data_IF_653533738122
#
_entry.id   IF_653533738122
#
_cell.length_a   1.000
_cell.length_b   1.000
_cell.length_c   1.000
_cell.angle_alpha   90.00
_cell.angle_beta   90.00
_cell.angle_gamma   90.00
#
_symmetry.space_group_name_H-M   'P 1'
#
loop_
_entity.id
_entity.type
_entity.pdbx_description
1 polymer ?
#
# COMPACT_ATOMS: atom_id res chain seq x y z
N UNK A 1 -18.10 11.84 23.21
CA UNK A 1 -18.49 12.29 21.82
C UNK A 1 -17.63 11.50 20.85
N UNK A 2 -17.58 10.88 20.33
CA UNK A 2 -16.68 9.70 19.10
C UNK A 2 -17.83 8.94 18.17
N UNK A 3 -17.61 9.29 17.47
CA UNK A 3 -19.05 9.22 15.88
C UNK A 3 -19.89 9.41 15.28
N UNK A 4 -19.60 10.06 14.60
CA UNK A 4 -19.53 9.86 12.85
C UNK A 4 -18.91 11.18 12.45
N UNK A 5 -17.07 11.11 12.39
CA UNK A 5 -16.54 11.88 11.52
C UNK A 5 -16.62 11.20 9.79
N UNK A 6 -17.12 10.19 9.70
CA UNK A 6 -16.81 9.41 8.66
C UNK A 6 -18.19 8.73 8.26
N UNK A 7 -19.27 9.33 8.86
CA UNK A 7 -20.96 9.30 7.83
C UNK A 7 -20.67 10.45 7.44
N UNK A 8 -20.06 11.26 7.54
CA UNK A 8 -20.84 12.77 6.84
C UNK A 8 -19.96 13.17 5.75
N UNK A 9 -19.94 12.13 5.20
CA UNK A 9 -18.96 12.36 4.11
C UNK A 9 -19.45 11.77 2.52
N UNK A 10 -20.94 11.97 2.67
CA UNK A 10 -21.70 12.03 1.31
C UNK A 10 -21.49 12.93 0.34
N UNK A 11 -20.72 13.05 -0.66
CA UNK A 11 -19.66 14.34 -1.65
C UNK A 11 -20.92 14.45 -2.41
N UNK A 12 -21.61 15.57 -3.19
CA UNK A 12 -22.54 15.58 -3.91
C UNK A 12 -21.59 16.36 -5.06
N UNK A 13 -20.55 16.99 -4.49
CA UNK A 13 -20.10 18.21 -5.63
C UNK A 13 -18.22 17.80 -5.53
N UNK A 14 -17.75 18.87 -6.43
CA UNK A 14 -15.89 18.79 -6.18
C UNK A 14 -15.75 19.88 -5.18
N UNK A 15 -16.77 20.81 -4.69
CA UNK A 15 -16.22 21.69 -3.14
C UNK A 15 -16.36 21.05 -2.53
N UNK A 16 -17.08 19.77 -1.96
CA UNK A 16 -17.50 19.36 -0.90
C UNK A 16 -16.12 18.31 -0.60
N UNK A 17 -15.29 17.76 -1.81
CA UNK A 17 -14.59 16.85 -1.39
C UNK A 17 -13.23 17.58 -1.17
N UNK A 18 -13.60 19.21 -1.92
CA UNK A 18 -12.18 20.18 -1.49
C UNK A 18 -11.99 20.45 0.00
N UNK A 19 -13.38 20.66 0.60
CA UNK A 19 -13.76 20.60 1.87
C UNK A 19 -13.34 19.43 3.22
N UNK A 20 -13.81 18.11 2.50
CA UNK A 20 -13.66 17.29 3.13
C UNK A 20 -12.10 16.99 3.59
N UNK A 21 -10.68 16.84 2.10
CA UNK A 21 -9.48 16.85 2.22
C UNK A 21 -8.84 18.38 2.94
N UNK A 22 -9.54 19.27 3.09
CA UNK A 22 -9.22 20.22 4.27
C UNK A 22 -9.49 19.93 5.70
N UNK A 23 -10.70 19.09 5.67
CA UNK A 23 -11.20 18.76 7.22
C UNK A 23 -9.99 17.65 7.41
N UNK A 24 -9.31 16.71 6.70
CA UNK A 24 -8.71 15.90 6.94
C UNK A 24 -7.37 16.29 7.27
N UNK A 25 -6.91 17.71 6.79
CA UNK A 25 -5.50 18.66 7.48
C UNK A 25 -5.68 18.99 8.72
N UNK A 26 -6.99 19.04 9.49
CA UNK A 26 -6.87 19.13 10.79
C UNK A 26 -7.05 18.01 12.07
N UNK A 27 -6.49 17.54 10.81
CA UNK A 27 -6.17 15.76 11.71
C UNK A 27 -4.82 15.87 12.48
N UNK A 28 -4.34 15.99 13.56
CA UNK A 28 -2.60 16.41 13.73
C UNK A 28 -1.82 15.25 12.89
N UNK A 29 -1.02 16.16 12.49
CA UNK A 29 -0.10 15.69 11.98
C UNK A 29 0.88 15.57 12.39
N UNK A 30 1.06 16.41 14.16
CA UNK A 30 2.33 16.08 14.95
C UNK A 30 3.00 14.45 14.67
N UNK A 31 4.09 14.46 14.56
CA UNK A 31 5.09 13.29 14.80
C UNK A 31 5.17 13.18 16.15
N UNK A 32 5.84 12.52 16.53
CA UNK A 32 7.18 11.67 18.08
C UNK A 32 7.63 12.65 18.11
N UNK A 33 8.47 13.34 18.94
CA UNK A 33 9.52 14.35 19.18
C UNK A 33 11.34 13.07 18.59
N UNK A 34 11.02 12.25 18.35
CA UNK A 34 12.11 11.41 17.88
C UNK A 34 12.06 10.65 16.14
N UNK A 35 10.25 11.29 15.79
CA UNK A 35 10.89 11.23 14.05
C UNK A 35 11.22 12.94 13.17
N UNK A 36 11.85 12.87 12.30
CA UNK A 36 11.97 13.98 11.76
C UNK A 36 11.12 13.89 10.14
N UNK A 37 10.87 14.91 9.69
CA UNK A 37 10.18 15.24 8.52
C UNK A 37 10.99 16.00 7.61
N UNK A 38 11.01 15.47 6.33
CA UNK A 38 11.67 16.62 5.49
C UNK A 38 11.23 16.63 4.39
N UNK A 39 10.50 17.65 3.66
CA UNK A 39 10.36 17.96 2.40
C UNK A 39 10.96 17.50 1.49
N UNK A 40 11.00 16.86 0.31
CA UNK A 40 11.60 17.18 -0.94
C UNK A 40 10.46 17.00 -2.18
N UNK A 41 11.39 17.81 -3.53
CA UNK A 41 10.39 17.85 -4.87
C UNK A 41 11.24 17.41 -5.61
N UNK A 42 11.08 16.59 -6.53
CA UNK A 42 11.94 16.55 -7.55
C UNK A 42 11.41 15.98 -9.29
N UNK A 43 12.03 16.26 -10.24
CA UNK A 43 11.04 16.49 -11.19
C UNK A 43 10.54 15.17 -11.52
N UNK A 44 9.14 15.15 -12.48
CA UNK A 44 8.73 14.18 -12.84
C UNK A 44 9.65 13.25 -13.93
N UNK A 45 9.12 11.91 -14.62
CA UNK A 45 10.43 11.37 -15.55
C UNK A 45 9.08 11.57 -16.91
N UNK A 46 9.19 13.39 -17.47
CA UNK A 46 8.29 13.48 -18.29
C UNK A 46 9.09 12.50 -19.89
N UNK A 47 10.00 12.11 -19.91
CA UNK A 47 9.99 11.50 -21.07
C UNK A 47 9.35 10.23 -21.02
N UNK A 48 8.50 9.72 -19.87
CA UNK A 48 7.72 8.28 -19.83
C UNK A 48 6.20 8.46 -19.84
N UNK A 49 5.76 8.23 -20.70
CA UNK A 49 4.47 8.64 -21.62
C UNK A 49 3.80 7.49 -21.28
N UNK A 50 2.36 7.72 -20.70
CA UNK A 50 1.64 6.34 -20.00
C UNK A 50 0.28 6.90 -21.19
N UNK A 51 0.07 5.51 -21.68
CA UNK A 51 -1.70 5.68 -22.63
C UNK A 51 -2.10 6.25 -21.97
N UNK A 52 -2.96 7.51 -22.56
CA UNK A 52 -3.95 8.46 -22.53
C UNK A 52 -2.94 9.72 -21.31
N UNK A 53 -2.22 10.22 -21.27
CA UNK A 53 -1.34 11.20 -21.15
C UNK A 53 -1.41 12.02 -21.87
N UNK A 54 -1.65 13.31 -21.33
CA UNK A 54 -0.76 14.43 -22.27
C UNK A 54 0.11 14.42 -21.78
N UNK A 55 1.36 15.50 -22.55
CA UNK A 55 2.49 15.63 -22.49
C UNK A 55 3.01 16.54 -21.38
N UNK A 56 1.70 17.57 -21.13
CA UNK A 56 1.43 18.63 -20.18
C UNK A 56 1.54 17.89 -19.06
N UNK A 57 0.77 16.81 -18.55
CA UNK A 57 0.26 16.35 -17.80
C UNK A 57 1.62 14.89 -17.16
N UNK A 58 2.45 14.75 -18.24
CA UNK A 58 3.53 14.47 -17.83
C UNK A 58 4.93 15.52 -17.21
N UNK A 59 4.72 16.68 -17.30
CA UNK A 59 5.85 17.42 -16.73
C UNK A 59 5.55 18.01 -15.17
N UNK A 60 6.63 18.56 -14.44
CA UNK A 60 6.13 19.56 -13.24
C UNK A 60 6.81 18.32 -12.55
N UNK A 61 6.59 18.55 -10.86
CA UNK A 61 7.17 17.57 -9.70
C UNK A 61 6.67 16.81 -9.18
N UNK A 62 7.04 15.64 -8.25
CA UNK A 62 6.66 14.84 -7.42
C UNK A 62 7.24 15.72 -6.53
N UNK A 63 6.07 15.79 -5.12
CA UNK A 63 6.38 16.05 -3.91
C UNK A 63 6.56 15.06 -2.96
N UNK A 64 6.72 15.33 -2.05
CA UNK A 64 7.34 14.07 -1.12
C UNK A 64 7.52 14.23 0.56
N UNK A 65 7.86 13.51 1.14
CA UNK A 65 8.44 13.88 2.72
C UNK A 65 9.22 12.60 3.18
N UNK A 66 10.30 13.13 3.21
CA UNK A 66 11.48 11.79 4.44
C UNK A 66 11.01 11.83 5.68
N UNK A 67 10.04 10.83 5.64
CA UNK A 67 10.13 10.27 7.79
C UNK A 67 11.02 9.61 8.02
N UNK A 68 11.65 9.96 9.15
CA UNK A 68 12.81 8.94 9.43
C UNK A 68 13.03 8.93 11.39
N UNK A 69 12.92 8.24 11.75
CA UNK A 69 12.93 7.90 13.16
C UNK A 69 13.92 7.97 13.59
N UNK A 70 14.88 8.16 14.55
CA UNK A 70 15.91 9.32 15.09
C UNK A 70 17.28 7.73 15.21
N UNK A 71 16.38 6.80 15.74
CA UNK A 71 17.56 5.51 15.78
C UNK A 71 17.87 4.83 14.53
N UNK A 72 17.26 5.26 13.00
CA UNK A 72 17.00 4.95 11.84
C UNK A 72 17.99 5.37 10.71
N UNK A 73 19.07 6.51 11.49
CA UNK A 73 19.84 7.00 10.19
C UNK A 73 21.22 7.32 11.01
N UNK A 74 22.66 7.01 10.08
CA UNK A 74 23.76 7.84 10.75
C UNK A 74 24.07 9.45 10.36
N UNK A 75 24.78 9.89 11.69
CA UNK A 75 25.05 10.98 11.53
C UNK A 75 25.31 12.08 10.80
N UNK A 76 25.69 11.82 9.62
CA UNK A 76 26.47 12.34 8.50
C UNK A 76 24.58 12.62 7.91
N UNK A 77 23.92 12.02 7.93
CA UNK A 77 22.37 12.07 6.96
C UNK A 77 21.68 13.40 8.08
N UNK A 78 21.68 13.35 9.11
CA UNK A 78 21.33 14.31 9.90
C UNK A 78 22.40 15.52 10.16
N UNK A 79 23.03 15.38 9.59
CA UNK A 79 24.06 16.66 9.56
C UNK A 79 23.27 17.65 8.18
N UNK A 80 23.76 16.65 7.26
CA UNK A 80 23.68 17.49 5.93
C UNK A 80 22.20 18.14 5.70
N UNK A 81 20.97 17.91 6.20
CA UNK A 81 20.02 18.49 6.55
C UNK A 81 19.37 19.21 7.64
N UNK A 82 20.60 19.58 8.36
CA UNK A 82 20.35 20.42 9.98
C UNK A 82 19.25 19.82 11.01
N UNK A 83 19.45 18.79 11.43
CA UNK A 83 18.48 17.97 12.91
C UNK A 83 19.41 18.24 13.90
N UNK A 84 18.68 18.44 14.59
CA UNK A 84 19.77 18.99 16.14
C UNK A 84 19.65 17.47 16.60
N UNK A 85 20.99 16.92 16.95
CA UNK A 85 21.08 15.73 17.91
C UNK A 85 21.53 15.93 19.60
N UNK A 86 20.61 14.87 19.76
CA UNK A 86 20.75 14.50 20.99
C UNK A 86 22.32 13.08 21.12
N UNK A 87 23.61 13.59 21.79
CA UNK A 87 24.70 12.84 21.80
C UNK A 87 25.11 12.49 20.53
N UNK A 88 26.29 12.87 20.56
CA UNK A 88 27.36 12.43 18.96
C UNK A 88 27.94 11.18 19.26
N UNK A 89 28.49 10.41 18.43
CA UNK A 89 29.82 9.54 18.36
C UNK A 89 30.38 10.57 17.51
N UNK A 90 32.17 10.37 17.50
CA UNK A 90 33.11 11.06 16.71
C UNK A 90 32.84 10.79 15.11
N UNK A 91 33.12 11.88 14.57
CA UNK A 91 32.92 12.31 13.05
C UNK A 91 34.11 11.37 12.40
N UNK A 92 34.19 10.80 11.29
CA UNK A 92 34.40 11.06 10.01
C UNK A 92 34.58 11.20 9.05
N UNK A 93 35.30 12.16 8.21
CA UNK A 93 34.70 13.10 6.93
C UNK A 93 34.97 11.99 6.33
N UNK A 94 34.05 12.01 5.19
CA UNK A 94 34.40 11.14 3.80
C UNK A 94 32.40 11.12 2.87
N UNK A 95 32.32 11.29 1.80
CA UNK A 95 31.12 11.54 0.81
C UNK A 95 30.42 10.37 1.64
N UNK A 96 29.39 10.37 2.09
CA UNK A 96 28.59 9.20 2.89
C UNK A 96 27.87 8.60 1.51
N UNK A 97 28.40 7.44 1.04
CA UNK A 97 27.89 6.32 0.55
C UNK A 97 26.63 5.78 1.33
N UNK A 98 25.78 5.33 0.97
CA UNK A 98 24.50 4.22 1.13
C UNK A 98 25.41 3.32 2.54
N UNK A 99 24.69 2.92 3.92
CA UNK A 99 25.49 1.57 4.41
C UNK A 99 24.93 0.43 2.59
N UNK A 100 25.90 -0.04 2.36
CA UNK A 100 25.11 -1.74 1.47
C UNK A 100 23.81 -1.95 2.24
N UNK A 101 23.72 -2.13 3.65
CA UNK A 101 22.81 -2.42 3.81
C UNK A 101 21.19 -1.75 4.46
N UNK A 102 21.56 -0.70 4.26
CA UNK A 102 20.49 0.53 3.89
C UNK A 102 19.19 0.00 3.34
N UNK A 103 18.30 -0.23 4.24
CA UNK A 103 16.76 -0.33 3.42
C UNK A 103 16.13 1.23 3.30
N UNK A 104 15.22 1.73 2.13
CA UNK A 104 14.40 2.43 1.94
C UNK A 104 12.81 2.16 1.17
N UNK A 105 11.88 2.63 2.34
CA UNK A 105 10.58 2.56 1.81
C UNK A 105 10.29 3.29 1.15
N UNK A 106 9.86 2.98 -0.04
CA UNK A 106 9.06 4.31 -0.83
C UNK A 106 7.74 3.63 -0.90
N UNK A 107 6.97 4.56 0.07
CA UNK A 107 5.41 4.63 0.42
C UNK A 107 4.33 5.85 0.00
N UNK A 108 3.48 4.78 -0.57
CA UNK A 108 2.19 5.32 -1.39
C UNK A 108 0.65 5.37 -0.18
N UNK A 109 0.52 6.78 0.23
CA UNK A 109 -0.85 6.34 1.01
C UNK A 109 -2.02 5.98 0.39
N UNK A 110 -2.74 5.55 1.44
CA UNK A 110 -4.66 5.25 1.12
C UNK A 110 -5.07 6.51 0.70
N UNK A 111 -6.27 6.60 0.91
CA UNK A 111 -7.26 6.85 0.81
C UNK A 111 -8.11 6.92 -0.67
N UNK A 112 -8.65 5.40 -1.16
CA UNK A 112 -9.66 5.62 -2.28
C UNK A 112 -8.80 6.29 -3.62
N UNK A 113 -7.24 6.86 -3.96
CA UNK A 113 -6.87 7.52 -4.80
C UNK A 113 -7.60 9.35 -5.01
N UNK A 114 -8.59 9.38 -3.96
CA UNK A 114 -9.24 11.10 -3.45
C UNK A 114 -8.84 11.05 -2.99
N UNK A 115 -8.29 10.68 -1.53
CA UNK A 115 -7.94 11.18 -0.08
C UNK A 115 -6.71 11.22 -0.03
N UNK A 116 -6.31 11.64 1.11
CA UNK A 116 -4.98 11.23 2.01
C UNK A 116 -3.83 12.01 1.54
N UNK A 117 -2.63 12.33 2.18
CA UNK A 117 -1.51 12.74 1.48
C UNK A 117 -0.15 12.10 2.72
N UNK A 118 0.72 12.52 2.21
CA UNK A 118 2.02 12.40 2.89
C UNK A 118 1.77 12.35 4.60
N UNK A 119 1.35 13.72 5.11
CA UNK A 119 0.81 14.21 6.03
C UNK A 119 -0.54 13.31 6.82
N UNK A 120 -0.85 13.68 5.78
CA UNK A 120 -2.14 12.32 7.04
C UNK A 120 -2.00 11.10 7.21
N UNK A 121 -0.49 10.39 6.77
CA UNK A 121 -0.23 8.89 6.92
C UNK A 121 0.91 9.30 7.86
N UNK A 122 1.26 9.87 8.22
CA UNK A 122 2.70 10.48 9.31
C UNK A 122 2.77 9.23 10.84
N UNK A 123 1.82 9.10 10.88
CA UNK A 123 1.68 8.04 11.88
C UNK A 123 1.85 6.92 11.57
N UNK A 124 1.52 6.05 10.66
CA UNK A 124 1.70 4.95 10.00
C UNK A 124 3.23 4.72 9.31
N UNK A 125 3.86 6.46 8.45
CA UNK A 125 4.95 5.97 7.93
C UNK A 125 6.20 6.51 9.18
N UNK A 126 5.90 7.08 10.48
CA UNK A 126 6.79 7.14 11.54
C UNK A 126 6.77 5.47 11.97
N UNK A 127 5.96 4.76 12.13
CA UNK A 127 5.71 3.60 12.64
C UNK A 127 6.81 2.49 11.65
N UNK A 128 6.71 2.50 10.32
CA UNK A 128 7.73 1.93 9.49
C UNK A 128 8.75 2.30 9.89
N UNK A 129 9.11 3.72 9.57
CA UNK A 129 10.49 4.31 10.43
C UNK A 129 10.99 3.00 11.40
N UNK A 130 10.48 3.65 12.35
CA UNK A 130 10.72 2.90 13.28
C UNK A 130 11.17 1.79 13.65
N UNK A 131 9.85 0.63 13.34
CA UNK A 131 10.12 -0.94 13.00
C UNK A 131 10.65 -1.36 12.20
N UNK A 132 11.36 -0.92 10.83
CA UNK A 132 11.82 -1.33 9.78
C UNK A 132 13.49 -0.22 10.23
N UNK A 133 14.29 0.67 10.80
CA UNK A 133 14.75 0.92 10.92
C UNK A 133 15.56 1.98 9.29
N UNK A 134 14.53 1.83 8.50
CA UNK A 134 14.49 2.29 7.60
C UNK A 134 14.05 4.01 7.57
N UNK A 135 14.58 4.61 6.60
CA UNK A 135 14.02 5.76 5.97
C UNK A 135 12.57 5.72 5.17
N UNK A 136 11.39 6.43 5.35
CA UNK A 136 10.68 6.39 4.02
C UNK A 136 10.42 7.59 3.56
N UNK A 137 10.43 7.43 2.34
CA UNK A 137 9.84 8.02 1.11
C UNK A 137 8.29 8.52 1.19
N UNK A 138 7.38 8.93 1.75
CA UNK A 138 6.08 9.02 1.44
C UNK A 138 5.78 9.97 0.54
N UNK A 139 5.21 9.62 -1.04
CA UNK A 139 4.89 10.52 -2.00
C UNK A 139 3.27 11.11 -1.99
N UNK A 140 3.77 12.20 -2.40
CA UNK A 140 2.11 12.88 -2.70
C UNK A 140 1.68 12.85 -3.85
N UNK A 141 1.50 11.59 -4.49
CA UNK A 141 1.32 11.08 -5.86
C UNK A 141 -0.65 12.39 -6.45
N UNK A 142 -0.21 12.52 -7.34
CA UNK A 142 -1.93 13.62 -7.75
C UNK A 142 -2.98 12.40 -7.42
N UNK A 143 -3.82 12.99 -7.04
CA UNK A 143 -5.17 12.47 -6.47
C UNK A 143 -6.11 12.94 -7.67
N UNK A 144 -6.97 11.94 -7.81
CA UNK A 144 -8.59 11.94 -8.68
C UNK A 144 -9.48 12.66 -7.85
N UNK A 145 -10.73 13.71 -8.11
CA UNK A 145 -10.80 13.55 -9.55
C UNK A 145 -10.19 14.34 -10.34
N UNK A 146 -9.07 15.27 -10.03
CA UNK A 146 -8.33 16.49 -10.54
C UNK A 146 -7.20 15.41 -11.45
N UNK A 147 -6.94 14.53 -11.02
CA UNK A 147 -6.05 13.42 -11.63
C UNK A 147 -6.04 12.47 -11.80
N UNK A 148 -7.37 11.49 -12.21
CA UNK A 148 -7.77 10.26 -12.51
C UNK A 148 -6.48 9.07 -13.13
N UNK A 149 -6.24 7.91 -13.03
CA UNK A 149 -5.51 7.07 -13.85
C UNK A 149 -5.56 7.78 -15.09
N UNK A 150 -3.78 7.14 -15.53
CA UNK A 150 -2.75 6.84 -15.50
C UNK A 150 -1.97 7.87 -14.50
N UNK A 151 -2.63 8.90 -14.14
CA UNK A 151 -1.48 10.25 -13.26
C UNK A 151 -1.30 9.53 -11.98
N UNK A 152 -1.63 9.30 -11.28
CA UNK A 152 -1.35 8.38 -9.85
C UNK A 152 -0.04 7.09 -9.96
N UNK A 153 0.08 6.68 -11.32
CA UNK A 153 1.05 5.65 -11.45
C UNK A 153 2.20 6.44 -11.85
N UNK A 154 1.86 7.30 -12.49
CA UNK A 154 2.75 7.86 -13.51
C UNK A 154 4.41 9.00 -12.04
N UNK A 155 3.23 9.00 -11.10
CA UNK A 155 3.99 9.55 -10.38
C UNK A 155 4.70 8.73 -9.24
N UNK A 156 3.68 7.52 -9.00
CA UNK A 156 4.66 6.12 -8.46
C UNK A 156 6.01 5.70 -9.17
N UNK A 157 5.60 5.86 -10.31
CA UNK A 157 6.79 5.56 -11.84
C UNK A 157 7.96 6.51 -11.15
N UNK A 158 7.73 8.19 -11.29
CA UNK A 158 8.56 8.53 -11.33
C UNK A 158 9.55 8.94 -9.98
N UNK A 159 8.49 8.57 -8.54
CA UNK A 159 9.19 8.33 -7.15
C UNK A 159 10.20 7.44 -7.63
N UNK A 160 9.94 5.55 -8.07
CA UNK A 160 10.10 4.92 -8.05
C UNK A 160 11.83 5.26 -9.00
N UNK A 161 11.66 5.60 -9.80
CA UNK A 161 13.22 5.83 -11.15
C UNK A 161 13.71 6.86 -10.55
N UNK A 162 13.18 7.63 -9.92
CA UNK A 162 13.95 8.65 -9.39
C UNK A 162 14.51 8.65 -8.02
N UNK A 163 14.59 7.35 -7.52
CA UNK A 163 15.72 7.04 -6.43
C UNK A 163 16.70 6.20 -7.07
N UNK A 164 16.38 5.49 -7.92
CA UNK A 164 16.97 4.18 -8.66
C UNK A 164 18.30 5.20 -9.80
N UNK A 165 17.46 5.96 -10.09
CA UNK A 165 18.14 7.00 -11.03
C UNK A 165 17.68 8.21 -11.18
N UNK A 166 18.44 9.16 -9.83
CA UNK A 166 17.89 10.56 -9.51
C UNK A 166 18.41 11.26 -10.76
N UNK A 167 17.46 12.38 -11.10
CA UNK A 167 17.59 13.42 -11.70
C UNK A 167 19.17 14.55 -11.09
N UNK A 168 19.72 15.01 -12.33
CA UNK A 168 21.03 15.65 -11.99
C UNK A 168 20.23 17.03 -10.79
N UNK A 169 20.80 17.19 -9.73
CA UNK A 169 20.65 18.43 -9.39
C UNK A 169 19.38 18.55 -8.25
N UNK A 170 18.64 16.86 -8.28
CA UNK A 170 17.25 17.00 -7.58
C UNK A 170 17.56 17.24 -5.82
N UNK A 171 19.04 16.59 -5.42
CA UNK A 171 19.50 16.44 -4.15
C UNK A 171 19.16 14.86 -3.20
N UNK A 172 18.16 14.11 -4.57
CA UNK A 172 18.12 12.92 -4.40
C UNK A 172 19.34 12.32 -4.07
N UNK A 173 19.75 11.07 -3.46
CA UNK A 173 20.30 9.88 -3.51
C UNK A 173 20.10 8.82 -4.35
N UNK A 174 21.25 8.17 -4.93
CA UNK A 174 21.24 7.46 -5.62
C UNK A 174 21.17 5.78 -4.84
N UNK A 175 20.18 5.05 -4.90
CA UNK A 175 19.61 3.90 -4.56
C UNK A 175 20.06 2.46 -5.12
N UNK A 176 20.42 1.32 -4.60
CA UNK A 176 19.91 0.10 -5.46
C UNK A 176 18.66 -0.04 -5.61
N UNK A 177 17.92 -0.66 -6.37
CA UNK A 177 16.62 -1.53 -6.41
C UNK A 177 16.37 -2.09 -4.97
N UNK A 178 17.33 -3.17 -5.32
CA UNK A 178 17.44 -4.27 -3.57
C UNK A 178 17.81 -3.72 -2.86
N UNK A 179 18.18 -2.33 -2.41
CA UNK A 179 17.56 -1.29 -1.42
C UNK A 179 16.32 -0.88 -1.19
N UNK A 180 15.74 -0.93 -2.24
CA UNK A 180 13.88 -0.62 -2.01
C UNK A 180 13.02 -1.38 -1.72
N UNK A 181 12.13 -1.24 -0.30
CA UNK A 181 10.86 -1.70 -0.56
C UNK A 181 10.08 -0.64 -1.00
N UNK A 182 9.16 -1.18 -1.85
CA UNK A 182 7.75 -0.28 -2.06
C UNK A 182 6.28 -1.02 -1.29
N UNK A 183 5.99 0.23 -0.87
CA UNK A 183 4.60 0.17 0.65
C UNK A 183 3.75 0.81 0.36
N UNK A 184 2.28 0.48 0.90
CA UNK A 184 1.62 1.26 0.63
C UNK A 184 0.08 0.43 1.81
N UNK A 185 -0.81 1.47 1.79
CA UNK A 185 -1.99 1.32 2.62
C UNK A 185 -3.22 1.27 1.47
N UNK A 186 -4.48 0.44 1.47
CA UNK A 186 -5.40 0.75 0.98
C UNK A 186 -5.16 0.43 -0.64
N UNK A 187 -5.39 2.11 -1.58
CA UNK A 187 -5.41 2.23 -2.67
C UNK A 187 -4.18 2.72 -2.79
N UNK A 188 -3.01 3.11 -2.12
CA UNK A 188 -1.83 3.19 -1.54
C UNK A 188 -0.99 1.94 -1.75
N UNK A 189 -1.47 0.72 -1.59
CA UNK A 189 -0.90 -0.93 -1.16
C UNK A 189 -1.11 -0.97 -2.93
N UNK A 190 -2.50 -0.95 -3.57
CA UNK A 190 -2.53 -1.05 -4.60
C UNK A 190 -1.80 -0.18 -5.94
N UNK A 191 -1.42 0.90 -5.50
CA UNK A 191 -0.45 1.36 -6.60
C UNK A 191 1.08 1.07 -6.33
N UNK A 192 1.25 0.69 -4.92
CA UNK A 192 2.36 -0.38 -5.14
C UNK A 192 3.03 -1.20 -6.19
N UNK A 193 1.66 -2.07 -5.73
CA UNK A 193 1.39 -3.27 -6.35
C UNK A 193 1.29 -2.88 -8.27
N UNK A 194 0.90 -1.90 -8.85
CA UNK A 194 0.56 -1.57 -9.89
C UNK A 194 1.56 -1.05 -10.33
N UNK A 195 2.65 -0.28 -9.68
CA UNK A 195 4.14 -0.11 -10.05
C UNK A 195 4.79 -1.10 -10.15
N UNK A 196 4.71 -1.90 -9.28
CA UNK A 196 5.73 -3.59 -9.74
C UNK A 196 5.03 -3.69 -11.22
N UNK A 197 4.03 -4.57 -11.38
CA UNK A 197 3.47 -4.51 -12.55
C UNK A 197 3.85 -3.97 -13.63
N UNK A 198 4.03 -2.53 -13.62
CA UNK A 198 4.76 -1.85 -14.99
C UNK A 198 6.25 -1.70 -14.90
N UNK A 199 6.63 -1.87 -13.76
CA UNK A 199 8.06 -2.10 -13.99
C UNK A 199 8.72 -3.56 -14.42
N UNK A 200 7.66 -4.67 -14.20
CA UNK A 200 7.81 -5.75 -14.44
C UNK A 200 7.58 -5.70 -16.16
N UNK A 201 6.83 -5.22 -17.03
CA UNK A 201 6.42 -5.70 -17.96
C UNK A 201 7.16 -4.47 -18.83
N UNK A 202 7.92 -3.49 -18.55
CA UNK A 202 8.75 -2.11 -19.12
C UNK A 202 9.67 -1.95 -18.99
N UNK A 203 10.13 -2.13 -17.62
CA UNK A 203 11.57 -2.08 -16.86
C UNK A 203 13.14 -2.82 -17.77
N UNK A 204 12.82 -4.16 -18.22
CA UNK A 204 13.80 -4.95 -18.65
C UNK A 204 14.37 -3.81 -20.12
N UNK A 205 13.33 -3.39 -21.15
CA UNK A 205 13.97 -2.57 -21.81
C UNK A 205 14.88 -0.93 -21.41
N UNK A 206 14.52 -0.57 -20.74
CA UNK A 206 14.96 0.72 -19.69
C UNK A 206 16.04 0.29 -19.11
N UNK A 207 16.59 -1.41 -18.72
CA UNK A 207 17.29 -1.65 -17.39
C UNK A 207 16.81 -1.08 -16.02
N UNK A 208 15.34 -0.71 -16.15
CA UNK A 208 15.29 -0.49 -14.53
C UNK A 208 14.53 -2.05 -14.13
N UNK A 209 15.08 -2.63 -12.53
CA UNK A 209 14.79 -3.55 -12.38
C UNK A 209 13.83 -3.13 -10.97
N UNK A 210 13.01 -4.52 -10.53
CA UNK A 210 11.87 -4.13 -9.59
C UNK A 210 12.64 -3.90 -8.29
N UNK A 211 11.85 -3.15 -7.43
CA UNK A 211 12.08 -3.52 -5.71
C UNK A 211 12.86 -4.65 -5.26
N UNK A 212 13.37 -4.34 -4.09
CA UNK A 212 13.22 -5.45 -3.62
C UNK A 212 12.40 -6.23 -2.61
N UNK A 213 11.43 -5.83 -2.69
CA UNK A 213 9.71 -6.21 -2.71
C UNK A 213 8.86 -5.37 -2.19
N UNK A 214 8.18 -5.70 -1.71
CA UNK A 214 6.56 -5.49 -1.65
C UNK A 214 5.56 -5.07 -0.55
N UNK A 215 5.41 -4.12 0.60
CA UNK A 215 4.42 -4.63 1.94
C UNK A 215 3.18 -3.49 1.53
N UNK A 216 2.25 -4.61 1.44
CA UNK A 216 0.74 -3.83 1.22
C UNK A 216 -0.25 -4.22 2.23
N UNK A 217 -0.35 -3.11 2.82
CA UNK A 217 -1.33 -3.28 4.18
C UNK A 217 -3.06 -2.92 3.49
N UNK A 218 -3.53 -4.11 3.54
CA UNK A 218 -4.54 -4.07 3.01
C UNK A 218 -5.66 -3.52 1.98
N UNK A 219 -4.81 -4.10 1.20
CA UNK A 219 -4.49 -3.47 -0.71
C UNK A 219 -5.71 -3.70 -1.58
N UNK A 220 -6.19 -2.43 -2.00
CA UNK A 220 -8.06 -2.34 -2.90
C UNK A 220 -7.35 -2.78 -4.46
N UNK A 221 -6.99 -3.77 -4.51
CA UNK A 221 -6.77 -4.82 -6.02
C UNK A 221 -7.68 -4.87 -7.06
N UNK A 222 -9.30 -4.77 -6.27
CA UNK A 222 -10.58 -5.07 -7.60
C UNK A 222 -11.42 -3.77 -7.26
N UNK A 223 -11.52 -3.47 -8.01
CA UNK A 223 -12.64 -1.94 -7.85
C UNK A 223 -14.14 -2.32 -8.22
N UNK A 224 -14.35 -3.89 -9.10
CA UNK A 224 -15.89 -4.45 -9.36
C UNK A 224 -16.11 -4.68 -7.83
N UNK A 225 -15.39 -4.54 -6.57
CA UNK A 225 -15.78 -5.39 -5.71
C UNK A 225 -16.48 -6.76 -5.75
N UNK A 226 -16.14 -7.49 -6.78
CA UNK A 226 -16.64 -9.05 -6.83
C UNK A 226 -16.53 -9.87 -5.84
N UNK A 227 -15.41 -9.69 -4.45
CA UNK A 227 -14.96 -10.72 -3.56
C UNK A 227 -16.35 -10.24 -2.25
N UNK A 228 -16.85 -12.03 -1.74
CA UNK A 228 -17.33 -11.12 -0.53
C UNK A 228 -17.57 -10.86 0.31
N UNK A 229 -15.86 -11.04 0.91
CA UNK A 229 -15.56 -10.00 2.33
C UNK A 229 -16.39 -8.67 1.91
N UNK A 230 -16.45 -8.08 1.00
CA UNK A 230 -16.56 -6.39 0.92
C UNK A 230 -17.99 -6.55 1.03
N UNK A 231 -19.00 -7.73 0.65
CA UNK A 231 -20.68 -7.43 1.28
C UNK A 231 -20.63 -7.84 2.59
N UNK A 232 -19.87 -9.20 2.99
CA UNK A 232 -20.22 -9.22 4.19
C UNK A 232 -19.65 -8.79 5.39
N UNK A 233 -18.64 -8.34 5.39
CA UNK A 233 -17.92 -7.82 6.15
C UNK A 233 -18.60 -6.92 7.33
N UNK A 234 -19.34 -6.65 7.81
CA UNK A 234 -19.89 -5.61 8.50
C UNK A 234 -20.01 -4.74 9.65
N UNK A 235 -19.08 -5.36 10.04
CA UNK A 235 -17.75 -5.01 11.35
C UNK A 235 -16.96 -3.97 10.54
N UNK A 236 -16.89 -3.96 9.41
CA UNK A 236 -15.52 -3.01 9.13
C UNK A 236 -16.52 -1.58 8.80
N UNK A 237 -15.21 -0.47 8.94
CA UNK A 237 -15.75 0.73 8.87
C UNK A 237 -15.45 1.68 7.57
N UNK A 238 -15.27 0.45 6.28
CA UNK A 238 -15.17 0.92 5.09
C UNK A 238 -16.90 0.86 4.76
N UNK A 239 -17.38 1.68 4.23
CA UNK A 239 -19.10 1.99 3.53
C UNK A 239 -19.36 1.04 2.26
N UNK A 240 -20.26 0.35 3.05
CA UNK A 240 -21.15 -0.38 1.81
C UNK A 240 -21.92 0.20 0.59
N UNK A 241 -22.71 1.64 0.44
CA UNK A 241 -23.30 2.44 0.36
C UNK A 241 -23.08 2.92 -0.88
N UNK A 242 -22.27 2.13 -1.70
CA UNK A 242 -21.54 2.28 -2.92
C UNK A 242 -22.85 1.30 -4.14
N UNK A 243 -24.06 1.40 -3.72
CA UNK A 243 -25.25 0.74 -4.47
C UNK A 243 -26.63 1.80 -4.17
N UNK A 244 -26.53 2.70 -3.97
CA UNK A 244 -27.98 3.83 -3.97
C UNK A 244 -27.87 4.63 -5.53
N UNK A 245 -28.50 4.02 -6.86
CA UNK A 245 -28.16 5.18 -8.02
C UNK A 245 -28.70 6.26 -7.86
N UNK A 246 -29.54 6.82 -6.80
CA UNK A 246 -29.82 7.74 -6.82
C UNK A 246 -30.14 9.30 -6.07
N UNK A 247 -28.21 8.37 -5.32
CA UNK A 247 -27.07 9.29 -4.34
C UNK A 247 -26.06 9.71 -5.05
N UNK A 248 -25.82 10.29 -5.77
CA UNK A 248 -24.01 10.51 -6.63
C UNK A 248 -23.50 9.28 -7.15
N UNK A 249 -23.39 9.12 -8.15
CA UNK A 249 -22.59 8.27 -9.14
C UNK A 249 -22.04 7.17 -9.00
N UNK A 250 -22.80 5.67 -8.83
CA UNK A 250 -22.80 4.62 -7.54
C UNK A 250 -21.64 3.55 -7.70
N UNK A 251 -20.35 4.58 -8.28
CA UNK A 251 -19.05 3.87 -7.87
C UNK A 251 -17.96 5.17 -7.72
N UNK A 252 -17.16 4.87 -6.54
CA UNK A 252 -15.88 5.71 -6.19
C UNK A 252 -14.95 5.30 -6.76
N UNK A 253 -14.66 4.38 -8.05
CA UNK A 253 -14.54 3.85 -9.03
C UNK A 253 -13.87 4.62 -10.04
N UNK A 254 -15.30 5.90 -10.41
CA UNK A 254 -15.36 6.31 -11.15
C UNK A 254 -14.46 7.95 -10.80
N UNK A 255 -14.02 8.11 -9.38
CA UNK A 255 -13.17 9.36 -9.50
C UNK A 255 -11.34 8.56 -9.73
N UNK A 256 -11.04 7.16 -9.41
CA UNK A 256 -10.28 6.98 -9.94
C UNK A 256 -9.66 6.65 -11.27
N UNK A 257 -10.87 5.84 -12.17
CA UNK A 257 -10.69 5.93 -13.63
C UNK A 257 -11.87 7.14 -14.46
N UNK A 258 -11.89 7.68 -15.58
CA UNK A 258 -12.95 8.12 -15.89
C UNK A 258 -13.85 7.43 -17.01
N UNK A 259 -13.97 5.76 -16.87
CA UNK A 259 -14.39 4.92 -17.47
C UNK A 259 -14.61 3.45 -16.30
N UNK A 260 -15.47 2.74 -16.46
CA UNK A 260 -15.79 1.49 -15.45
C UNK A 260 -15.46 0.38 -16.59
N UNK A 261 -15.17 0.36 -18.11
CA UNK A 261 -14.45 -0.19 -18.52
C UNK A 261 -12.93 -0.79 -17.78
N UNK A 262 -12.55 0.51 -17.27
CA UNK A 262 -11.11 0.29 -16.68
C UNK A 262 -11.16 -0.68 -15.17
N UNK A 263 -12.21 -0.60 -14.53
CA UNK A 263 -12.07 -1.44 -13.57
C UNK A 263 -11.18 -2.95 -13.49
N UNK A 264 -11.40 -3.28 -14.51
CA UNK A 264 -10.90 -4.40 -14.64
C UNK A 264 -9.08 -4.37 -15.91
N UNK A 265 -8.99 -3.11 -15.66
CA UNK A 265 -7.53 -3.09 -16.01
C UNK A 265 -6.32 -3.41 -15.20
N UNK A 266 -5.57 -3.98 -15.39
CA UNK A 266 -4.63 -4.84 -14.32
C UNK A 266 -3.62 -3.82 -13.65
N UNK A 267 -3.79 -2.65 -14.15
CA UNK A 267 -2.46 -1.70 -13.24
C UNK A 267 -4.00 -0.71 -12.49
N UNK A 268 -5.05 -0.52 -13.10
CA UNK A 268 -6.21 -0.20 -11.88
C UNK A 268 -6.90 -1.23 -11.00
N UNK A 269 -6.77 -2.27 -11.17
CA UNK A 269 -7.55 -3.22 -10.17
C UNK A 269 -6.44 -4.54 -10.76
N UNK A 270 -5.37 -4.86 -9.75
CA UNK A 270 -3.94 -5.57 -9.78
C UNK A 270 -4.64 -7.25 -9.64
N UNK A 271 -5.74 -6.94 -8.97
CA UNK A 271 -6.35 -8.55 -9.56
C UNK A 271 -6.56 -9.51 -10.48
N UNK A 272 -7.04 -8.59 -11.26
CA UNK A 272 -7.08 -8.95 -13.29
C UNK A 272 -5.29 -9.59 -13.82
N UNK A 273 -4.28 -8.59 -13.05
CA UNK A 273 -3.12 -9.12 -13.26
C UNK A 273 -2.51 -10.88 -13.16
N UNK A 274 -2.06 -11.32 -14.00
CA UNK A 274 -1.34 -13.01 -13.86
C UNK A 274 0.17 -12.92 -13.79
N UNK A 275 0.57 -13.92 -13.11
CA UNK A 275 1.36 -14.32 -12.88
C UNK A 275 1.78 -15.62 -14.12
N UNK A 276 2.76 -15.87 -14.26
CA UNK A 276 2.99 -17.51 -15.22
C UNK A 276 4.50 -18.56 -14.22
N UNK A 277 3.52 -19.33 -14.20
CA UNK A 277 4.53 -20.33 -13.56
C UNK A 277 5.71 -20.77 -14.53
N UNK A 278 6.11 -20.36 -15.71
CA UNK A 278 7.40 -21.21 -16.88
C UNK A 278 7.89 -19.55 -17.33
N UNK A 279 7.13 -18.41 -16.66
CA UNK A 279 8.00 -17.24 -16.73
C UNK A 279 8.37 -16.50 -15.40
N UNK A 280 9.58 -17.03 -14.80
CA UNK A 280 10.31 -16.35 -13.70
C UNK A 280 10.20 -14.47 -13.66
N UNK A 281 10.30 -14.09 -14.82
CA UNK A 281 10.07 -12.48 -14.88
C UNK A 281 8.68 -12.04 -15.01
N UNK A 282 7.90 -12.96 -15.08
CA UNK A 282 6.50 -12.38 -14.66
C UNK A 282 5.90 -12.21 -13.36
N UNK A 283 6.67 -12.91 -12.29
CA UNK A 283 6.14 -12.88 -10.63
C UNK A 283 6.68 -11.80 -10.24
N UNK A 284 6.38 -11.33 -8.98
CA UNK A 284 6.34 -10.19 -7.76
C UNK A 284 7.72 -10.42 -7.50
N UNK A 285 8.14 -9.63 -7.01
CA UNK A 285 9.67 -9.48 -5.85
C UNK A 285 8.57 -10.11 -4.89
N UNK A 286 10.06 -10.20 -3.61
CA UNK A 286 9.42 -10.57 -2.36
C UNK A 286 8.15 -9.85 -1.80
N UNK A 287 7.03 -10.05 -1.46
CA UNK A 287 5.31 -9.49 -0.97
C UNK A 287 4.89 -9.63 0.36
N UNK A 288 4.76 -8.76 0.95
CA UNK A 288 3.64 -8.99 2.17
C UNK A 288 2.50 -8.67 1.94
N UNK A 289 1.59 -8.71 2.53
CA UNK A 289 0.11 -8.10 2.45
C UNK A 289 -0.18 -8.61 3.96
N UNK A 290 -0.69 -8.12 4.64
CA UNK A 290 -1.16 -7.99 5.49
C UNK A 290 -2.24 -7.41 5.94
N UNK A 291 -3.97 -8.09 6.08
CA UNK A 291 -5.50 -8.02 5.86
C UNK A 291 -6.08 -8.25 7.60
N UNK A 292 -6.78 -7.44 7.57
CA UNK A 292 -8.10 -7.63 8.68
C UNK A 292 -9.00 -8.69 8.22
N UNK A 293 -9.29 -10.10 9.47
CA UNK A 293 -10.20 -11.08 9.43
C UNK A 293 -11.47 -10.72 9.18
N UNK A 294 -11.80 -9.18 9.54
CA UNK A 294 -12.85 -8.59 9.62
C UNK A 294 -13.33 -7.55 8.30
N UNK A 295 -12.48 -7.32 7.46
CA UNK A 295 -12.02 -6.39 6.67
C UNK A 295 -12.76 -6.69 5.35
N UNK A 296 -13.33 -5.46 4.60
CA UNK A 296 -14.13 -5.97 3.35
C UNK A 296 -13.12 -6.44 2.14
N UNK A 297 -11.99 -6.11 2.29
CA UNK A 297 -11.04 -6.38 1.51
C UNK A 297 -10.00 -7.25 1.45
N UNK A 298 -10.23 -8.30 2.36
CA UNK A 298 -9.17 -9.51 2.95
C UNK A 298 -9.64 -10.55 1.71
N UNK A 299 -10.86 -10.63 0.80
CA UNK A 299 -10.73 -11.64 0.05
C UNK A 299 -10.30 -11.47 -1.35
N UNK A 300 -10.26 -10.13 -1.53
CA UNK A 300 -8.95 -10.12 -2.62
C UNK A 300 -7.88 -10.19 -2.72
N UNK A 301 -7.44 -9.82 -1.53
CA UNK A 301 -6.23 -10.12 -0.97
C UNK A 301 -6.02 -11.53 -1.20
N UNK A 302 -6.20 -12.09 -0.20
CA UNK A 302 -6.55 -13.76 -0.51
C UNK A 302 -6.25 -14.26 -1.87
N UNK A 303 -7.39 -13.66 -2.61
CA UNK A 303 -7.93 -14.70 -4.36
C UNK A 303 -6.31 -13.99 -5.08
N UNK A 304 -5.62 -12.90 -4.87
CA UNK A 304 -4.87 -12.60 -5.59
C UNK A 304 -3.74 -13.19 -5.24
N UNK A 305 -2.90 -13.63 -4.16
CA UNK A 305 -2.20 -14.26 -3.88
C UNK A 305 -2.40 -16.22 -3.81
N UNK A 306 -3.66 -16.25 -3.80
CA UNK A 306 -4.12 -18.06 -4.38
C UNK A 306 -4.17 -18.18 -5.53
N UNK A 307 -4.31 -17.09 -6.45
CA UNK A 307 -5.02 -17.28 -7.97
C UNK A 307 -4.16 -16.78 -9.34
N UNK A 308 -3.92 -15.32 -8.42
CA UNK A 308 -3.70 -14.55 -9.58
C UNK A 308 -2.14 -14.60 -9.31
N UNK A 309 -1.67 -14.35 -8.38
CA UNK A 309 0.38 -14.68 -8.19
C UNK A 309 0.47 -15.74 -7.83
N UNK A 310 -0.10 -16.85 -7.81
CA UNK A 310 -0.05 -17.90 -7.26
C UNK A 310 1.97 -18.88 -7.18
N UNK A 311 2.38 -18.21 -8.26
CA UNK A 311 3.84 -18.82 -8.22
C UNK A 311 4.82 -17.17 -7.37
N UNK A 312 4.17 -16.21 -7.21
CA UNK A 312 5.01 -15.10 -6.65
C UNK A 312 4.97 -15.35 -5.45
N UNK A 313 6.49 -15.17 -4.70
CA UNK A 313 6.97 -15.15 -3.00
C UNK A 313 5.98 -14.36 -2.35
N UNK A 314 4.92 -14.81 -2.58
CA UNK A 314 3.75 -13.34 -1.54
C UNK A 314 3.72 -14.27 -0.44
N UNK A 315 3.75 -13.75 1.04
CA UNK A 315 3.07 -14.04 2.32
C UNK A 315 1.96 -13.50 2.70
N UNK A 316 1.01 -13.94 2.97
CA UNK A 316 -0.60 -13.57 3.86
C UNK A 316 -0.41 -13.56 4.87
N UNK A 317 -0.50 -12.37 5.67
CA UNK A 317 -1.04 -12.28 7.15
C UNK A 317 -2.41 -12.13 7.18
N UNK A 318 -3.27 -12.98 7.71
CA UNK A 318 -5.00 -12.48 8.32
C UNK A 318 -4.51 -12.05 9.80
N UNK A 319 -4.98 -11.24 10.04
CA UNK A 319 -5.21 -10.59 11.52
C UNK A 319 -6.27 -10.79 12.17
N UNK A 320 -6.86 -11.41 13.23
CA UNK A 320 -7.86 -11.95 14.15
C UNK A 320 -8.28 -10.86 14.01
N UNK A 321 -9.64 -10.67 14.16
CA UNK A 321 -10.65 -9.34 14.78
C UNK A 321 -10.15 -8.06 14.14
N UNK A 322 -9.38 -7.80 13.38
CA UNK A 322 -8.78 -6.93 12.71
C UNK A 322 -9.87 -5.98 11.75
N UNK A 323 -10.15 -4.83 11.89
CA UNK A 323 -10.63 -3.93 10.37
C UNK A 323 -9.67 -3.32 9.26
N UNK A 324 -9.81 -3.19 8.68
CA UNK A 324 -9.44 -2.41 7.78
C UNK A 324 -8.24 -0.96 8.20
N UNK A 325 -7.06 -0.84 7.44
CA UNK A 325 -5.93 -0.35 8.21
C UNK A 325 -5.80 -0.16 9.98
N UNK A 326 -5.75 -1.28 10.02
CA UNK A 326 -5.81 -1.41 12.11
C UNK A 326 -3.97 -1.11 12.20
N UNK A 327 -3.24 -1.01 11.26
CA UNK A 327 -1.89 -0.88 11.24
C UNK A 327 -1.83 0.21 12.57
N UNK A 328 -2.21 1.82 12.37
CA UNK A 328 -2.28 2.43 13.59
C UNK A 328 -2.30 2.59 14.83
N UNK A 329 -3.27 1.42 14.67
CA UNK A 329 -3.54 1.42 16.05
C UNK A 329 -2.59 0.66 17.37
N UNK A 330 -0.99 0.50 16.43
CA UNK A 330 0.15 0.10 17.29
C UNK A 330 0.66 1.03 17.99
N UNK A 331 0.34 2.63 17.77
CA UNK A 331 0.50 4.06 18.43
C UNK A 331 0.09 3.52 19.31
N UNK A 332 -1.34 3.02 19.76
CA UNK A 332 -2.01 2.75 20.67
C UNK A 332 -2.53 2.04 21.80
N UNK A 333 -0.42 1.46 21.46
CA UNK A 333 -0.36 -0.29 21.97
C UNK A 333 -1.80 -1.51 21.61
N UNK A 334 -2.08 -1.35 20.66
CA UNK A 334 -2.82 -2.06 20.76
C UNK A 334 -1.77 -3.52 19.88
N UNK A 335 -1.78 -4.82 20.21
CA UNK A 335 -0.99 -5.81 20.25
C UNK A 335 -1.18 -6.75 19.09
N UNK A 336 -1.86 -6.84 18.32
CA UNK A 336 -2.45 -7.16 16.89
C UNK A 336 -1.17 -6.63 15.54
N UNK A 337 -1.70 -4.98 15.95
CA UNK A 337 -0.68 -3.79 15.03
C UNK A 337 0.49 -3.89 15.19
N UNK A 338 0.72 -4.20 16.90
CA UNK A 338 2.20 -4.49 16.88
C UNK A 338 3.18 -5.75 16.50
N UNK A 339 2.46 -6.67 16.47
CA UNK A 339 2.70 -7.92 15.81
C UNK A 339 3.10 -7.70 14.38
N UNK A 340 2.01 -6.67 13.63
CA UNK A 340 1.71 -6.43 12.41
C UNK A 340 3.47 -5.71 12.03
N UNK A 341 3.37 -4.77 12.66
CA UNK A 341 4.66 -4.01 12.57
C UNK A 341 5.78 -4.46 12.69
N UNK A 342 6.16 -5.31 13.65
CA UNK A 342 7.49 -6.51 13.82
C UNK A 342 7.30 -7.37 12.43
N UNK A 343 6.27 -8.07 12.49
CA UNK A 343 6.53 -9.08 11.01
C UNK A 343 6.99 -7.77 9.89
N UNK A 344 6.94 -6.75 9.79
CA UNK A 344 7.03 -5.41 8.68
C UNK A 344 8.83 -5.73 9.03
N UNK A 345 8.92 -4.80 9.85
CA UNK A 345 10.26 -4.88 10.54
C UNK A 345 11.35 -5.95 9.93
N UNK A 346 10.69 -7.52 10.32
CA UNK A 346 11.29 -8.58 9.89
C UNK A 346 11.55 -9.11 8.80
N UNK A 347 10.51 -8.32 7.73
CA UNK A 347 10.32 -8.81 6.41
C UNK A 347 11.37 -7.92 5.61
N UNK A 348 10.89 -6.50 5.46
CA UNK A 348 11.82 -5.14 5.60
C UNK A 348 13.31 -5.47 5.80
N UNK A 349 13.92 -6.35 6.62
CA UNK A 349 15.39 -6.74 6.95
C UNK A 349 15.94 -7.36 6.29
N UNK A 350 15.01 -8.55 6.01
CA UNK A 350 15.42 -9.86 5.58
C UNK A 350 15.16 -10.06 3.88
N UNK A 351 14.67 -8.99 3.32
CA UNK A 351 14.09 -8.73 2.00
C UNK A 351 14.84 -8.78 1.13
N UNK A 352 16.70 -9.53 1.55
CA UNK A 352 17.71 -9.72 0.89
C UNK A 352 17.59 -10.21 -0.83
N UNK A 353 18.22 -10.06 -1.59
CA UNK A 353 18.33 -11.40 -3.01
C UNK A 353 18.46 -12.62 -2.10
N UNK A 354 17.70 -13.64 -2.55
CA UNK A 354 17.76 -15.07 -1.84
C UNK A 354 19.33 -15.30 -1.79
N UNK A 355 20.49 -15.20 -2.92
CA UNK A 355 21.63 -16.01 -3.30
C UNK A 355 22.17 -15.09 -1.99
N UNK A 356 21.95 -13.95 -1.14
CA UNK A 356 22.61 -13.19 -0.55
C UNK A 356 22.29 -13.82 1.01
N UNK A 357 21.37 -14.83 1.40
CA UNK A 357 20.73 -15.52 2.71
C UNK A 357 21.88 -16.54 2.47
N UNK A 358 21.90 -17.06 3.54
CA UNK A 358 22.35 -18.55 3.92
C UNK A 358 20.78 -19.08 3.92
N UNK A 359 20.92 -20.44 3.36
CA UNK A 359 19.49 -21.14 3.74
C UNK A 359 18.94 -22.01 5.03
N UNK A 360 19.92 -21.80 5.86
CA UNK A 360 20.10 -22.05 7.68
C UNK A 360 19.30 -20.84 8.07
N UNK A 361 19.61 -19.37 7.61
CA UNK A 361 19.05 -17.90 7.63
C UNK A 361 17.56 -17.83 7.11
N UNK A 362 17.54 -17.78 5.73
CA UNK A 362 16.34 -18.17 5.23
C UNK A 362 14.95 -18.87 5.70
N UNK A 363 15.26 -20.08 6.37
CA UNK A 363 14.41 -21.78 7.09
C UNK A 363 14.17 -20.99 8.27
N UNK A 364 15.00 -20.43 9.11
CA UNK A 364 14.82 -20.11 10.19
C UNK A 364 14.01 -18.39 10.33
N UNK A 365 14.03 -17.71 9.53
CA UNK A 365 13.27 -16.56 9.18
C UNK A 365 11.56 -16.66 8.93
N UNK A 366 10.75 -17.04 9.76
CA UNK A 366 9.38 -17.81 9.12
C UNK A 366 8.52 -16.22 8.64
N UNK A 367 9.37 -15.02 8.90
CA UNK A 367 8.41 -13.97 8.79
C UNK A 367 8.49 -13.77 7.29
N UNK A 368 9.79 -14.21 6.09
CA UNK A 368 9.42 -13.97 4.57
C UNK A 368 9.25 -15.12 4.10
N UNK A 369 8.60 -16.30 4.55
CA UNK A 369 8.37 -17.40 4.41
C UNK A 369 7.26 -17.12 3.16
N UNK A 370 7.10 -17.33 1.93
CA UNK A 370 5.75 -17.19 1.08
C UNK A 370 4.89 -18.09 1.83
N UNK A 371 3.34 -18.44 1.66
CA UNK A 371 2.70 -18.93 2.83
C UNK A 371 1.33 -18.02 3.26
N UNK A 372 0.46 -18.25 3.59
CA UNK A 372 -0.76 -17.76 4.30
C UNK A 372 -0.97 -18.41 5.63
N UNK A 373 -0.60 -17.49 6.24
CA UNK A 373 -0.63 -17.23 8.19
C UNK A 373 -2.07 -16.19 8.82
N UNK A 374 -2.77 -17.18 9.31
CA UNK A 374 -3.79 -16.40 10.34
C UNK A 374 -2.35 -16.45 11.59
N UNK A 375 -3.03 -15.15 12.21
CA UNK A 375 -2.40 -14.36 13.26
C UNK A 375 -3.50 -14.08 14.40
N UNK A 376 -3.74 -14.17 15.68
CA UNK A 376 -4.52 -13.91 16.63
C UNK A 376 -4.08 -14.22 18.36
N UNK A 377 -4.68 -14.23 19.46
CA UNK A 377 -4.03 -14.04 20.47
C UNK A 377 -3.04 -15.47 21.29
N UNK A 378 -3.47 -16.51 19.98
CA UNK A 378 -2.66 -18.08 20.30
C UNK A 378 -1.37 -17.67 19.65
N UNK A 379 -1.25 -16.72 19.11
CA UNK A 379 -0.02 -16.48 17.97
C UNK A 379 -0.09 -16.82 16.48
N UNK A 380 0.86 -16.65 15.65
CA UNK A 380 1.25 -17.23 14.19
C UNK A 380 1.23 -18.20 13.77
N UNK A 381 -0.54 -18.68 12.88
CA UNK A 381 -0.61 -20.16 12.46
C UNK A 381 -0.42 -19.80 11.50
N UNK A 382 0.69 -20.89 10.04
CA UNK A 382 0.38 -21.17 8.75
C UNK A 382 -1.01 -22.34 8.76
N UNK A 383 -1.77 -21.34 8.22
CA UNK A 383 -3.02 -22.62 7.25
C UNK A 383 -2.76 -22.39 6.25
N UNK A 384 -2.09 -22.45 4.97
CA UNK A 384 -1.89 -22.98 3.80
C UNK A 384 -3.03 -22.27 3.03
N UNK A 385 -2.72 -22.78 1.79
CA UNK A 385 -3.49 -21.93 0.69
C UNK A 385 -5.06 -22.66 0.39
N UNK A 386 -5.38 -23.76 0.77
CA UNK A 386 -6.59 -24.48 1.14
C UNK A 386 -7.42 -23.60 1.67
N UNK A 387 -7.27 -23.67 3.12
CA UNK A 387 -7.48 -23.25 4.47
C UNK A 387 -7.97 -21.36 3.99
N UNK A 388 -6.97 -20.88 3.39
CA UNK A 388 -7.10 -19.42 3.10
C UNK A 388 -8.34 -19.12 1.91
N UNK A 389 -8.09 -19.85 0.80
CA UNK A 389 -9.38 -20.28 -0.39
C UNK A 389 -10.73 -20.55 0.90
N UNK A 390 -10.69 -21.31 1.46
CA UNK A 390 -11.59 -22.19 1.92
C UNK A 390 -12.49 -21.05 2.91
N UNK A 391 -12.15 -19.60 3.34
CA UNK A 391 -12.20 -18.85 3.93
C UNK A 391 -13.30 -17.85 3.32
N UNK A 392 -12.76 -17.51 1.68
CA UNK A 392 -13.32 -17.46 0.66
C UNK A 392 -14.11 -17.50 0.25
N UNK A 393 -14.82 -19.07 -0.37
CA UNK A 393 -15.71 -19.89 -0.56
C UNK A 393 -16.53 -20.14 0.51
N UNK A 394 -16.33 -19.88 1.73
CA UNK A 394 -17.19 -19.98 2.74
C UNK A 394 -18.37 -18.93 2.69
N UNK A 395 -17.64 -17.72 2.65
CA UNK A 395 -18.10 -16.30 2.35
C UNK A 395 -19.05 -16.36 1.30
N UNK A 396 -18.54 -16.56 0.05
CA UNK A 396 -19.38 -17.02 -1.27
C UNK A 396 -20.59 -17.57 -1.09
N UNK A 397 -20.38 -19.09 -0.50
CA UNK A 397 -21.79 -19.33 -0.39
C UNK A 397 -22.76 -19.03 0.91
N UNK A 398 -21.91 -17.79 1.77
CA UNK A 398 -23.10 -17.39 2.81
C UNK A 398 -24.11 -15.56 2.02
N UNK A 399 -22.87 -15.60 0.95
CA UNK A 399 -23.61 -14.33 0.58
C UNK A 399 -24.71 -14.81 -0.64
N UNK A 400 -24.68 -15.79 -1.32
CA UNK A 400 -25.59 -16.52 -2.14
C UNK A 400 -26.73 -16.68 -1.77
N UNK A 401 -26.77 -17.61 -0.02
CA UNK A 401 -27.70 -17.70 0.78
C UNK A 401 -28.60 -16.20 1.17
N UNK A 402 -27.77 -15.26 1.36
CA UNK A 402 -28.53 -13.96 1.69
C UNK A 402 -29.13 -13.66 0.38
N UNK A 403 -28.53 -13.44 -0.73
CA UNK A 403 -29.49 -13.03 -1.94
C UNK A 403 -30.47 -14.03 -1.99
N UNK A 404 -30.64 -14.96 -2.32
CA UNK A 404 -31.90 -16.28 -2.20
C UNK A 404 -32.64 -15.67 -1.29
N UNK A 405 -32.61 -15.57 -0.11
CA UNK A 405 -33.34 -14.90 1.41
C UNK A 405 -34.22 -13.90 0.69
N UNK A 406 -33.21 -12.68 0.12
CA UNK A 406 -33.84 -11.67 -0.41
C UNK A 406 -35.04 -11.87 -1.70
N UNK A 407 -34.81 -12.82 -2.22
CA UNK A 407 -35.74 -12.83 -3.54
C UNK A 407 -37.00 -13.40 -2.99
N UNK A 408 -36.37 -14.84 -1.90
CA UNK A 408 -37.69 -15.16 -1.88
C UNK A 408 -38.77 -14.25 -0.97
N UNK A 409 -37.97 -13.18 0.10
CA UNK A 409 -39.10 -12.17 0.66
C UNK A 409 -39.89 -10.98 -0.34
N UNK A 410 -39.03 -11.28 -1.81
CA UNK A 410 -40.05 -9.65 -2.52
C UNK A 410 -40.80 -10.93 -2.83
N UNK A 411 -40.58 -11.86 -3.30
CA UNK A 411 -41.53 -12.78 -3.90
C UNK A 411 -42.66 -12.80 -3.06
N UNK A 412 -42.90 -12.49 -1.69
CA UNK A 412 -43.58 -12.35 -0.87
C UNK A 412 -44.83 -11.62 -0.66
N UNK A 413 -43.99 -10.23 -1.44
CA UNK A 413 -44.81 -8.63 -1.46
C UNK A 413 -45.70 -8.95 -2.56
N UNK A 414 -46.38 -10.07 -2.88
CA UNK A 414 -47.76 -10.22 -4.20
C UNK A 414 -49.16 -10.41 -3.25
N UNK A 415 -49.76 -9.76 -3.25
CA UNK A 415 -51.26 -9.97 -2.42
C UNK A 415 -51.39 -9.79 -0.97
N UNK A 416 -51.83 -8.71 -0.62
CA UNK A 416 -53.49 -8.87 -0.05
C UNK A 416 -53.51 -7.19 -0.32
#
# INVERSE_FOLDING_TARGET
>A
MTVPLYRTVLHSTQSSLKYSRSLLSFIPTSVPDNISVTEISFPRRCEIMLEGMTESQATGNVNAEWVVHGSSVDAEWRRKRGLKTSKQPHASSGQSASSPDEKIILYFHGGAFFMGSPATTRNLTSLFSEHTGSRVLSVAYRLAPENPFPLPLHDAISAYIGLIDPPSGSGMQKFKPSQIVVAGDSAGASLAIALALWIRDNGSENGWKMPAGIVALAPWLDLTHSQPSFHLNSLDYLPVTVSDPAHITSNRSHYYTSDDSMNSNPLVSPLFAKDNAHDPASQLPQTLIQLGSRERLRDEGIMFAADSFKNSPIRIEIYSDMVHIFQPFAAKGEEMAINAFKSIGNFVKYNSDRSELSEATYEKVNDIKKGFYYVSGSGVQEIGVENAVNIVAAARHELKLQKFVEVGNTNVQVSL
#
